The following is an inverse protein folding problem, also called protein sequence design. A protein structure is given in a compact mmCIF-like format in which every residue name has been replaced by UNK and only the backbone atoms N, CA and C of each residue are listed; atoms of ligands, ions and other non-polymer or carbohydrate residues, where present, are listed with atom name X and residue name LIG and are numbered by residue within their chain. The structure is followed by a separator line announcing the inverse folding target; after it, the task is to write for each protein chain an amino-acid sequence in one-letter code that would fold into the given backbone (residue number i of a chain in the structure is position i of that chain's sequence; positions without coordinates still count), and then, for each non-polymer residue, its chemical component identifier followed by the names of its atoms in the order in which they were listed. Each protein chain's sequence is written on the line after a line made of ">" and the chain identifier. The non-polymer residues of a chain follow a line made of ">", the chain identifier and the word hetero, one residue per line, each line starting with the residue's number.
data_IF_838792564149
#
_entry.id   IF_838792564149
#
_cell.length_a   1.000
_cell.length_b   1.000
_cell.length_c   1.000
_cell.angle_alpha   90.00
_cell.angle_beta   90.00
_cell.angle_gamma   90.00
#
_symmetry.space_group_name_H-M   'P 1'
#
loop_
_entity.id
_entity.type
_entity.pdbx_description
1 polymer ?
#
# COMPACT_ATOMS: atom_id res chain seq x y z
N UNK A 1 -13.79 -20.76 16.59
CA UNK A 1 -12.82 -21.09 16.85
C UNK A 1 -11.68 -21.21 15.99
N UNK A 2 -10.60 -19.99 15.88
CA UNK A 2 -10.25 -20.16 14.72
C UNK A 2 -8.99 -21.18 14.78
N UNK A 3 -8.59 -21.91 13.50
CA UNK A 3 -7.35 -22.59 13.32
C UNK A 3 -6.05 -22.27 13.83
N UNK A 4 -5.71 -21.86 15.48
CA UNK A 4 -4.36 -21.71 15.88
C UNK A 4 -3.44 -22.55 15.66
N UNK A 5 -2.45 -22.54 14.79
CA UNK A 5 -1.41 -23.03 14.86
C UNK A 5 0.07 -22.59 15.60
N UNK A 6 -0.06 -23.04 16.64
CA UNK A 6 1.11 -23.38 17.47
C UNK A 6 2.14 -23.49 15.64
N UNK A 7 2.53 -22.96 15.42
CA UNK A 7 4.18 -22.54 14.92
C UNK A 7 5.10 -22.70 15.71
N UNK A 8 5.38 -23.46 16.52
CA UNK A 8 5.99 -23.51 17.61
C UNK A 8 7.04 -22.02 17.85
N UNK A 9 6.35 -21.30 18.74
CA UNK A 9 7.34 -19.77 19.02
C UNK A 9 9.20 -19.59 19.07
N UNK A 10 9.38 -21.29 19.33
CA UNK A 10 10.85 -21.52 19.67
C UNK A 10 11.66 -21.84 18.51
N UNK A 11 10.85 -22.54 17.62
CA UNK A 11 11.27 -22.81 16.53
C UNK A 11 11.14 -21.68 15.43
N UNK A 12 10.29 -20.99 14.87
CA UNK A 12 10.68 -19.92 14.02
C UNK A 12 11.26 -19.17 14.87
N UNK A 13 11.61 -18.47 16.26
CA UNK A 13 12.94 -18.09 17.14
C UNK A 13 14.42 -18.32 16.16
N UNK A 14 14.40 -20.10 16.61
CA UNK A 14 15.98 -20.26 16.31
C UNK A 14 15.79 -20.55 14.76
N UNK A 15 15.06 -20.15 13.39
CA UNK A 15 15.18 -20.60 12.65
C UNK A 15 15.30 -18.90 11.96
N UNK A 16 14.55 -17.88 12.73
CA UNK A 16 15.20 -16.40 12.41
C UNK A 16 16.43 -16.04 12.74
N UNK A 17 17.33 -16.63 14.09
CA UNK A 17 18.36 -16.35 14.30
C UNK A 17 19.21 -16.71 12.97
N UNK A 18 18.95 -17.87 12.45
CA UNK A 18 19.69 -18.32 11.08
C UNK A 18 20.04 -17.93 9.93
N UNK A 19 18.69 -17.27 9.56
CA UNK A 19 18.49 -16.47 8.36
C UNK A 19 19.24 -14.74 8.81
N UNK A 20 20.05 -14.71 8.21
CA UNK A 20 21.03 -13.44 7.36
C UNK A 20 20.69 -12.65 6.28
N UNK A 21 20.14 -13.44 5.60
CA UNK A 21 19.33 -13.04 4.17
C UNK A 21 18.82 -14.03 3.44
N UNK A 22 18.06 -13.61 2.25
CA UNK A 22 17.59 -14.90 1.49
C UNK A 22 18.39 -15.90 1.21
N UNK A 23 20.25 -15.84 0.98
CA UNK A 23 20.62 -17.39 0.57
C UNK A 23 20.79 -18.25 1.75
N UNK A 24 20.63 -17.40 2.95
CA UNK A 24 20.57 -18.53 4.06
C UNK A 24 18.97 -19.32 3.96
N UNK A 25 17.70 -18.88 3.59
CA UNK A 25 16.54 -19.34 3.89
C UNK A 25 16.86 -20.57 2.97
N UNK A 26 17.14 -20.21 1.14
CA UNK A 26 18.04 -21.20 0.15
C UNK A 26 18.54 -22.36 1.19
N UNK A 27 19.51 -21.95 1.70
CA UNK A 27 20.44 -23.05 2.54
C UNK A 27 19.64 -24.29 3.59
N UNK A 28 18.50 -23.49 4.39
CA UNK A 28 17.66 -24.19 5.04
C UNK A 28 16.74 -24.74 4.04
N UNK A 29 16.60 -25.00 3.53
CA UNK A 29 15.56 -25.61 2.16
C UNK A 29 16.32 -26.65 1.47
N UNK A 30 17.15 -26.76 1.61
CA UNK A 30 18.27 -28.02 1.34
C UNK A 30 17.53 -29.63 1.80
N UNK A 31 17.95 -30.44 1.48
CA UNK A 31 17.59 -31.82 1.53
C UNK A 31 16.17 -31.58 2.03
N UNK A 32 15.54 -30.89 1.36
CA UNK A 32 13.53 -30.85 1.85
C UNK A 32 13.27 -32.31 1.76
N UNK A 33 13.82 -33.02 1.29
CA UNK A 33 13.37 -35.04 1.66
C UNK A 33 12.95 -35.26 2.80
N UNK A 34 14.06 -35.22 3.40
CA UNK A 34 14.43 -35.43 4.86
C UNK A 34 13.76 -34.81 6.25
N UNK A 35 13.03 -33.72 5.29
CA UNK A 35 12.69 -32.60 6.45
C UNK A 35 11.20 -32.57 7.07
N UNK A 36 10.43 -32.90 7.77
CA UNK A 36 8.82 -32.54 7.71
C UNK A 36 8.43 -31.70 7.31
N UNK A 37 7.09 -31.58 7.01
CA UNK A 37 6.67 -30.36 5.74
C UNK A 37 6.21 -29.22 6.85
N UNK A 38 5.77 -29.57 7.92
CA UNK A 38 5.48 -28.46 8.98
C UNK A 38 6.98 -27.59 9.42
N UNK A 39 8.53 -28.35 8.81
CA UNK A 39 9.30 -27.34 9.10
C UNK A 39 9.76 -26.84 7.95
N UNK A 40 9.33 -26.99 6.80
CA UNK A 40 9.76 -26.97 5.90
C UNK A 40 8.56 -25.16 5.31
N UNK A 41 7.15 -25.50 5.98
CA UNK A 41 6.97 -24.13 6.32
C UNK A 41 6.99 -23.20 7.17
N UNK A 42 7.44 -23.65 7.99
CA UNK A 42 8.04 -22.75 9.35
C UNK A 42 9.34 -22.23 8.59
N UNK A 43 9.99 -22.66 8.28
CA UNK A 43 11.42 -21.99 7.72
C UNK A 43 11.18 -20.83 6.82
N UNK A 44 10.29 -21.09 5.95
CA UNK A 44 9.55 -20.46 4.72
C UNK A 44 8.64 -18.67 5.54
N UNK A 45 8.23 -19.51 6.43
CA UNK A 45 7.30 -18.42 7.13
C UNK A 45 8.36 -17.25 8.27
N UNK A 46 9.16 -17.99 8.67
CA UNK A 46 10.38 -17.13 9.59
C UNK A 46 11.56 -16.60 9.14
N UNK A 47 11.64 -17.16 7.36
CA UNK A 47 12.62 -16.49 6.31
C UNK A 47 11.84 -15.17 5.85
N UNK A 48 10.57 -15.15 5.98
CA UNK A 48 9.63 -14.07 5.23
C UNK A 48 9.26 -12.87 6.67
N UNK A 49 9.51 -13.36 7.81
CA UNK A 49 9.45 -12.61 9.13
C UNK A 49 10.59 -11.32 8.81
N UNK A 50 12.04 -12.25 8.87
CA UNK A 50 12.80 -11.84 9.16
C UNK A 50 13.39 -11.09 8.13
N UNK A 51 12.72 -11.11 6.62
CA UNK A 51 13.17 -10.08 5.64
C UNK A 51 11.84 -9.57 5.39
N UNK A 52 11.13 -9.47 6.56
CA UNK A 52 10.05 -8.05 6.41
C UNK A 52 9.10 -8.40 5.20
N UNK A 53 8.91 -9.73 4.65
CA UNK A 53 8.57 -9.65 3.04
C UNK A 53 6.38 -9.54 3.79
N UNK A 54 6.30 -8.63 2.58
CA UNK A 54 4.62 -8.30 2.63
C UNK A 54 3.75 -9.96 2.24
N UNK A 55 4.28 -10.40 1.22
CA UNK A 55 3.52 -12.01 0.86
C UNK A 55 4.45 -12.90 0.57
N UNK A 56 4.46 -14.28 1.03
CA UNK A 56 4.78 -15.37 0.43
C UNK A 56 4.39 -15.64 -1.00
N UNK A 57 5.02 -16.07 -2.26
CA UNK A 57 4.78 -16.51 -3.48
C UNK A 57 5.17 -17.94 -3.50
N UNK A 58 4.40 -19.06 -3.50
CA UNK A 58 4.63 -20.25 -4.20
C UNK A 58 4.09 -20.97 -5.31
N UNK A 59 4.63 -20.66 -6.32
CA UNK A 59 4.33 -20.97 -7.87
C UNK A 59 4.75 -22.38 -8.46
N UNK A 60 4.17 -23.21 -8.43
CA UNK A 60 4.29 -24.31 -9.41
C UNK A 60 4.56 -24.22 -10.49
N UNK A 61 5.73 -24.89 -10.90
CA UNK A 61 6.32 -25.08 -12.42
C UNK A 61 6.17 -26.67 -12.79
N UNK A 62 7.00 -26.27 -14.14
CA UNK A 62 6.51 -28.37 -14.92
C UNK A 62 7.20 -29.18 -13.85
N UNK A 63 8.13 -28.36 -12.98
CA UNK A 63 9.42 -29.75 -12.33
C UNK A 63 10.12 -29.39 -11.15
N UNK A 64 9.57 -27.87 -10.80
CA UNK A 64 9.97 -27.53 -9.61
C UNK A 64 9.04 -26.35 -9.06
N UNK A 65 8.34 -25.65 -8.05
CA UNK A 65 7.90 -24.79 -7.15
C UNK A 65 8.77 -23.51 -6.93
N UNK A 66 8.27 -22.30 -7.48
CA UNK A 66 9.53 -21.47 -7.35
C UNK A 66 8.59 -21.18 -5.81
N UNK A 67 9.76 -20.27 -4.72
CA UNK A 67 9.26 -19.84 -3.54
C UNK A 67 9.51 -17.91 -3.72
N UNK A 68 9.30 -17.11 -4.16
CA UNK A 68 9.45 -15.87 -4.02
C UNK A 68 9.05 -15.08 -2.82
N UNK A 69 9.52 -13.96 -2.47
CA UNK A 69 8.88 -13.12 -1.44
C UNK A 69 8.56 -11.93 -1.95
N UNK A 70 7.95 -11.26 -1.33
CA UNK A 70 7.68 -9.70 -1.69
C UNK A 70 8.43 -8.64 -0.73
N UNK A 71 9.35 -8.43 -1.15
CA UNK A 71 10.36 -7.00 -0.42
C UNK A 71 9.70 -6.07 -0.56
N UNK A 72 9.44 -4.86 -0.06
CA UNK A 72 9.18 -3.22 -0.42
C UNK A 72 8.68 -3.62 -1.65
N UNK A 73 7.79 -4.29 -1.98
CA UNK A 73 6.44 -4.20 -3.62
C UNK A 73 7.04 -4.92 -4.24
N UNK A 74 8.47 -5.53 -4.49
CA UNK A 74 9.09 -5.93 -5.59
C UNK A 74 9.60 -7.61 -5.49
N UNK A 75 9.13 -8.58 -6.34
CA UNK A 75 9.24 -10.02 -5.97
C UNK A 75 11.05 -10.57 -6.20
N UNK A 76 10.96 -11.03 -5.51
CA UNK A 76 12.58 -11.59 -5.25
C UNK A 76 12.28 -13.27 -5.12
N UNK A 77 13.06 -13.78 -5.69
CA UNK A 77 13.27 -15.49 -5.75
C UNK A 77 14.08 -15.63 -4.57
N UNK A 78 13.49 -16.68 -3.97
CA UNK A 78 13.97 -17.43 -2.40
C UNK A 78 14.86 -18.15 -3.11
N UNK A 79 14.11 -19.84 -3.40
CA UNK A 79 14.18 -21.23 -3.32
C UNK A 79 13.59 -21.61 -4.32
N UNK A 80 14.10 -22.48 -4.79
CA UNK A 80 12.90 -23.62 -5.93
C UNK A 80 12.37 -25.20 -4.82
N UNK A 81 11.59 -25.54 -4.78
CA UNK A 81 11.23 -26.32 -4.03
C UNK A 81 10.70 -27.39 -4.63
N UNK A 82 11.25 -29.18 -4.49
CA UNK A 82 10.75 -30.19 -5.41
C UNK A 82 9.51 -30.15 -5.50
N UNK A 83 8.76 -30.44 -6.58
CA UNK A 83 7.00 -30.37 -6.70
C UNK A 83 6.32 -31.90 -5.80
N UNK A 84 7.11 -33.24 -5.75
CA UNK A 84 7.10 -33.71 -4.58
C UNK A 84 6.61 -33.41 -3.21
N UNK A 85 7.51 -32.24 -2.74
CA UNK A 85 7.52 -32.10 -1.44
C UNK A 85 6.76 -31.26 -1.54
N UNK A 86 6.18 -30.28 -2.48
CA UNK A 86 5.11 -29.09 -2.48
C UNK A 86 3.43 -29.54 -2.31
N UNK A 87 3.24 -30.39 -2.83
CA UNK A 87 2.24 -31.61 -2.47
C UNK A 87 1.78 -31.32 -1.00
N UNK A 88 2.91 -31.76 -0.54
CA UNK A 88 2.44 -31.63 1.24
C UNK A 88 1.96 -30.69 2.15
N UNK A 89 3.53 -29.76 1.08
CA UNK A 89 2.72 -28.24 1.27
C UNK A 89 1.22 -27.30 1.34
N UNK A 90 1.18 -28.12 -0.11
CA UNK A 90 -0.49 -26.99 0.01
C UNK A 90 -1.21 -27.91 0.42
N UNK A 91 -1.32 -28.86 0.82
CA UNK A 91 -1.70 -29.77 2.15
C UNK A 91 -1.71 -29.05 3.28
N UNK A 92 -1.04 -28.94 3.78
CA UNK A 92 -0.74 -28.22 5.00
C UNK A 92 -0.99 -26.77 5.31
N UNK A 93 -0.88 -25.74 4.11
CA UNK A 93 -1.68 -24.49 4.04
C UNK A 93 -2.92 -24.46 4.13
N UNK A 94 -3.21 -25.32 3.21
CA UNK A 94 -4.96 -25.54 3.03
C UNK A 94 -5.37 -25.49 4.36
N UNK A 95 -5.14 -26.88 5.16
CA UNK A 95 -5.63 -27.19 6.59
C UNK A 95 -5.22 -26.58 7.51
N UNK A 96 -4.27 -25.48 7.85
CA UNK A 96 -4.02 -24.80 8.93
C UNK A 96 -4.70 -23.15 8.51
N UNK A 97 -5.21 -23.12 7.09
CA UNK A 97 -6.24 -21.96 6.81
C UNK A 97 -8.11 -22.52 6.69
N UNK A 98 -8.18 -23.55 6.86
CA UNK A 98 -9.20 -24.08 7.34
C UNK A 98 -10.07 -24.21 5.48
N UNK A 99 -9.00 -24.15 4.43
CA UNK A 99 -9.52 -24.37 3.46
C UNK A 99 -9.73 -25.98 3.05
N UNK A 100 -10.78 -26.15 2.02
CA UNK A 100 -11.02 -28.08 1.47
C UNK A 100 -10.01 -28.36 0.92
N UNK A 101 -9.27 -29.20 1.40
CA UNK A 101 -8.11 -30.54 1.08
C UNK A 101 -8.55 -30.88 -0.48
N UNK A 102 -9.96 -31.63 -0.59
CA UNK A 102 -10.21 -32.21 -1.50
C UNK A 102 -10.58 -30.97 -3.09
N UNK A 103 -10.63 -29.95 -2.51
CA UNK A 103 -11.30 -29.05 -3.55
C UNK A 103 -10.12 -28.71 -4.14
N UNK A 104 -9.87 -28.95 -5.68
CA UNK A 104 -8.29 -28.19 -6.43
C UNK A 104 -9.01 -27.88 -7.16
N UNK A 105 -10.05 -27.19 -7.93
CA UNK A 105 -10.48 -26.81 -9.25
C UNK A 105 -11.17 -25.55 -9.06
N UNK A 106 -11.54 -24.92 -7.92
CA UNK A 106 -11.84 -23.40 -7.77
C UNK A 106 -10.64 -22.67 -6.79
N UNK A 107 -10.80 -21.44 -6.90
CA UNK A 107 -9.88 -20.33 -6.29
C UNK A 107 -10.49 -20.69 -4.76
N UNK A 108 -9.44 -20.46 -3.54
CA UNK A 108 -9.87 -20.82 -2.00
C UNK A 108 -9.37 -19.89 -1.39
N UNK A 109 -9.64 -19.10 -0.32
CA UNK A 109 -9.37 -18.02 0.57
C UNK A 109 -9.27 -18.79 2.26
N UNK A 110 -8.28 -18.43 3.21
CA UNK A 110 -8.68 -18.56 4.33
C UNK A 110 -7.43 -17.96 5.23
N UNK A 111 -7.37 -17.69 6.38
CA UNK A 111 -6.82 -17.56 7.55
C UNK A 111 -6.20 -18.09 8.41
N UNK A 112 -5.05 -17.84 8.79
CA UNK A 112 -4.36 -18.46 10.09
C UNK A 112 -3.57 -17.33 10.73
N UNK A 113 -2.95 -17.70 12.40
CA UNK A 113 -2.37 -16.18 13.11
C UNK A 113 -1.01 -17.51 13.53
N UNK A 114 0.18 -16.49 13.04
CA UNK A 114 1.24 -17.07 13.39
C UNK A 114 1.59 -16.31 14.97
N UNK A 115 2.04 -16.92 15.97
CA UNK A 115 2.13 -16.25 16.85
C UNK A 115 3.81 -15.96 17.07
N UNK A 116 4.29 -14.70 17.49
CA UNK A 116 5.76 -14.74 17.13
C UNK A 116 6.49 -13.67 17.96
N UNK A 117 6.83 -13.77 19.15
CA UNK A 117 7.27 -12.87 19.92
C UNK A 117 6.46 -12.02 20.80
N UNK A 118 5.30 -12.32 21.17
CA UNK A 118 3.99 -11.98 22.02
C UNK A 118 3.31 -10.64 21.20
N UNK A 119 3.88 -11.33 19.66
CA UNK A 119 2.95 -10.57 18.45
C UNK A 119 1.61 -11.67 17.92
N UNK A 120 0.83 -11.67 17.90
CA UNK A 120 0.39 -12.39 16.69
C UNK A 120 0.06 -11.79 15.46
N UNK A 121 0.47 -12.35 14.35
CA UNK A 121 0.39 -12.08 13.15
C UNK A 121 -0.71 -12.57 12.12
N UNK A 122 -1.59 -12.09 11.89
CA UNK A 122 -2.64 -12.53 10.96
C UNK A 122 -2.18 -12.72 9.19
N UNK A 123 -2.08 -13.99 9.27
CA UNK A 123 -1.53 -14.23 7.24
C UNK A 123 -3.08 -14.82 6.83
N UNK A 124 -3.30 -14.17 5.77
CA UNK A 124 -3.99 -14.11 4.51
C UNK A 124 -3.89 -14.97 3.80
N UNK A 125 -4.63 -16.92 3.70
CA UNK A 125 -3.88 -17.30 2.44
C UNK A 125 -4.76 -17.70 1.18
N UNK A 126 -4.46 -17.27 0.41
CA UNK A 126 -5.46 -17.45 -0.96
C UNK A 126 -4.69 -18.67 -1.68
N UNK A 127 -5.28 -19.80 -2.67
CA UNK A 127 -4.87 -20.38 -3.29
C UNK A 127 -6.04 -20.98 -4.75
N UNK A 128 -5.04 -20.88 -6.10
CA UNK A 128 -5.50 -20.84 -7.10
C UNK A 128 -5.36 -21.99 -8.17
N UNK A 129 -5.78 -22.60 -8.54
CA UNK A 129 -5.35 -23.98 -9.26
C UNK A 129 -4.87 -23.03 -10.79
N UNK A 130 -3.89 -23.94 -11.10
CA UNK A 130 -3.17 -23.82 -11.78
C UNK A 130 -2.34 -25.32 -12.97
N UNK A 131 -1.74 -25.10 -14.00
CA UNK A 131 -1.58 -25.94 -14.88
C UNK A 131 -0.66 -27.26 -13.80
N UNK A 132 0.14 -26.61 -12.95
CA UNK A 132 1.41 -27.70 -12.60
C UNK A 132 1.40 -28.04 -10.98
N UNK A 133 0.30 -27.21 -10.81
CA UNK A 133 -0.47 -27.63 -8.88
C UNK A 133 -1.61 -25.99 -8.82
N UNK A 134 -1.63 -26.40 -7.12
CA UNK A 134 -1.74 -24.58 -6.54
C UNK A 134 -0.88 -24.07 -6.23
N UNK A 135 -0.98 -22.73 -7.37
CA UNK A 135 -0.62 -21.73 -6.80
C UNK A 135 -0.87 -21.10 -5.01
N UNK A 136 -0.34 -20.79 -4.54
CA UNK A 136 -0.38 -20.16 -2.90
C UNK A 136 0.33 -18.82 -2.86
N UNK A 137 -0.78 -18.03 -2.91
CA UNK A 137 -0.61 -16.27 -1.87
C UNK A 137 -0.69 -16.33 -0.23
N UNK A 138 0.36 -15.90 0.44
CA UNK A 138 0.38 -15.84 1.79
C UNK A 138 0.64 -15.01 2.10
N UNK A 139 -0.21 -13.78 2.77
CA UNK A 139 -0.30 -12.05 2.71
C UNK A 139 0.38 -12.33 4.14
N UNK A 140 1.40 -11.62 5.17
CA UNK A 140 1.93 -11.39 6.21
C UNK A 140 0.89 -9.99 6.57
N UNK A 141 -0.25 -10.00 7.48
CA UNK A 141 -0.33 -8.56 8.18
C UNK A 141 0.62 -8.53 9.36
N UNK A 142 2.12 -7.59 9.10
CA UNK A 142 2.90 -7.11 10.43
C UNK A 142 2.10 -5.46 10.78
N UNK A 143 1.43 -5.92 12.12
CA UNK A 143 1.22 -4.81 13.18
C UNK A 143 2.85 -3.73 13.13
N UNK A 144 3.27 -3.92 12.74
CA UNK A 144 4.66 -3.10 12.75
C UNK A 144 4.55 -2.18 11.81
N UNK A 145 3.80 -2.76 10.41
CA UNK A 145 3.47 -1.49 8.91
C UNK A 145 2.80 -0.45 9.57
N UNK A 146 1.54 -0.95 11.11
CA UNK A 146 0.42 -0.11 11.12
C UNK A 146 1.31 1.51 11.83
N UNK A 147 1.72 1.35 12.39
CA UNK A 147 3.01 2.25 13.30
C UNK A 147 3.54 3.92 12.46
N UNK A 148 3.29 4.10 10.87
CA UNK A 148 3.62 5.08 10.38
C UNK A 148 2.51 6.23 10.97
N UNK A 149 3.62 7.27 11.04
CA UNK A 149 2.49 8.69 11.62
C UNK A 149 2.50 9.81 10.11
N UNK A 150 1.61 10.21 10.64
CA UNK A 150 0.94 11.86 9.80
C UNK A 150 2.53 12.12 9.00
N UNK A 151 3.30 12.71 9.67
CA UNK A 151 4.52 13.46 9.45
C UNK A 151 5.69 12.47 8.85
N UNK A 152 5.51 11.02 9.11
CA UNK A 152 6.24 9.88 8.60
C UNK A 152 5.90 9.38 7.10
N UNK A 153 5.05 9.69 6.44
CA UNK A 153 4.37 9.67 5.10
C UNK A 153 5.67 10.03 3.93
N UNK A 154 6.20 11.27 3.89
CA UNK A 154 7.05 11.34 3.40
C UNK A 154 6.87 12.48 2.55
N UNK A 155 5.50 12.90 2.68
CA UNK A 155 5.19 14.12 1.90
C UNK A 155 6.00 15.14 1.77
N UNK A 156 6.40 15.87 0.80
CA UNK A 156 6.82 17.58 1.16
C UNK A 156 6.49 18.24 1.97
N UNK A 157 7.37 19.27 3.42
CA UNK A 157 7.02 19.69 3.96
C UNK A 157 5.44 20.61 3.78
N UNK A 158 5.47 21.58 2.65
CA UNK A 158 4.20 22.29 2.11
C UNK A 158 2.77 21.99 1.79
N UNK A 159 3.00 20.56 1.61
CA UNK A 159 1.87 19.68 1.29
C UNK A 159 1.27 19.06 2.59
N UNK A 160 2.44 18.37 3.09
CA UNK A 160 2.29 17.88 4.72
C UNK A 160 1.19 19.33 5.69
N UNK A 161 1.83 20.69 5.32
CA UNK A 161 1.42 22.06 6.04
C UNK A 161 -0.40 21.73 5.45
N UNK A 162 -0.54 21.80 4.01
CA UNK A 162 -1.99 21.89 3.47
C UNK A 162 -2.81 20.62 3.88
N UNK A 163 -2.06 19.46 3.89
CA UNK A 163 -2.92 17.95 4.91
C UNK A 163 -3.34 18.35 5.91
N UNK A 164 -2.49 19.15 6.79
CA UNK A 164 -2.41 19.22 8.27
C UNK A 164 -3.77 20.17 8.30
N UNK A 165 -3.99 21.59 7.42
CA UNK A 165 -4.87 22.44 7.59
C UNK A 165 -6.65 21.77 7.33
N UNK A 166 -6.67 21.17 6.09
CA UNK A 166 -7.32 19.97 5.57
C UNK A 166 -8.11 18.98 6.52
N UNK A 167 -7.56 18.26 7.31
CA UNK A 167 -7.29 17.30 8.16
C UNK A 167 -8.26 18.17 9.47
N UNK A 168 -7.66 19.31 10.48
CA UNK A 168 -8.65 19.97 10.75
C UNK A 168 -9.69 20.32 10.33
N UNK A 169 -10.27 20.34 9.44
CA UNK A 169 -11.62 21.07 9.03
C UNK A 169 -12.89 19.90 9.29
N UNK A 170 -14.17 20.33 10.06
CA UNK A 170 -15.16 19.73 10.71
C UNK A 170 -15.60 19.11 9.45
N UNK A 171 -15.68 19.61 8.21
CA UNK A 171 -16.31 18.73 7.31
C UNK A 171 -15.74 18.76 6.13
N UNK A 172 -16.27 17.58 5.23
CA UNK A 172 -15.67 17.58 3.67
C UNK A 172 -15.36 16.00 3.25
N UNK A 173 -14.60 15.95 2.19
CA UNK A 173 -13.54 14.94 1.43
C UNK A 173 -12.50 14.40 1.63
N UNK A 174 -11.83 13.55 1.92
CA UNK A 174 -10.62 13.52 1.45
C UNK A 174 -10.37 12.52 0.77
N UNK A 175 -9.91 12.68 -0.55
CA UNK A 175 -9.83 11.43 -1.13
C UNK A 175 -8.29 10.94 -1.40
N UNK A 176 -8.04 9.33 -1.47
CA UNK A 176 -6.70 9.26 -1.68
C UNK A 176 -6.96 8.38 -2.73
N UNK A 177 -6.05 8.45 -3.71
CA UNK A 177 -6.15 7.44 -5.16
C UNK A 177 -4.53 7.27 -5.28
N UNK A 178 -4.75 5.72 -6.09
CA UNK A 178 -3.59 5.27 -6.93
C UNK A 178 -3.98 3.50 -6.66
N UNK A 179 -3.08 2.61 -7.58
CA UNK A 179 -3.31 2.08 -7.32
C UNK A 179 -2.96 0.65 -6.04
N UNK A 180 -3.60 -0.68 -6.37
CA UNK A 180 -3.06 -1.60 -5.39
C UNK A 180 -1.86 -1.86 -4.86
N UNK A 181 -1.38 -1.54 -3.25
CA UNK A 181 -0.16 -1.40 -2.78
C UNK A 181 0.42 -0.27 -2.82
N UNK A 182 -0.29 0.72 -3.20
CA UNK A 182 0.38 2.21 -3.33
C UNK A 182 0.65 2.93 -2.32
N UNK A 183 -0.24 2.23 -0.88
CA UNK A 183 -0.34 3.13 0.00
C UNK A 183 -1.46 3.52 1.14
N UNK A 184 -2.50 3.53 -0.15
CA UNK A 184 -3.51 4.38 0.79
C UNK A 184 -4.30 4.15 2.09
N UNK A 185 -4.29 2.52 2.10
CA UNK A 185 -4.57 2.35 3.34
C UNK A 185 -3.83 2.86 4.68
N UNK A 186 -2.35 2.57 4.11
CA UNK A 186 -1.28 3.14 5.54
C UNK A 186 -1.36 4.48 5.42
N UNK A 187 -1.56 5.63 4.72
CA UNK A 187 -1.90 6.91 4.63
C UNK A 187 -3.25 7.53 5.86
N UNK A 188 -4.53 6.70 4.71
CA UNK A 188 -5.72 7.27 5.76
C UNK A 188 -5.61 6.23 7.22
N UNK A 189 -5.02 5.55 7.49
CA UNK A 189 -4.65 4.76 9.70
C UNK A 189 -4.10 6.02 9.65
N UNK A 190 -3.12 6.73 9.39
CA UNK A 190 -2.18 7.82 9.80
C UNK A 190 -3.30 9.00 9.63
N UNK A 191 -4.17 9.00 8.59
CA UNK A 191 -5.04 10.45 8.67
C UNK A 191 -5.96 10.34 9.85
N UNK A 192 -6.56 9.20 10.15
CA UNK A 192 -7.49 8.52 11.30
C UNK A 192 -6.58 8.58 12.71
N UNK A 193 -5.36 8.44 12.97
CA UNK A 193 -4.70 8.96 13.77
C UNK A 193 -4.61 10.15 14.49
N UNK A 194 -4.52 11.13 13.54
CA UNK A 194 -4.22 12.11 13.24
C UNK A 194 -5.41 13.06 13.81
N UNK A 195 -6.66 12.90 13.59
CA UNK A 195 -7.96 13.65 13.80
C UNK A 195 -8.36 12.83 15.15
N UNK A 196 -7.71 11.54 15.24
CA UNK A 196 -8.21 10.49 16.61
C UNK A 196 -8.29 11.66 17.98
N UNK A 197 -9.37 12.14 18.40
CA UNK A 197 -9.42 12.96 19.70
C UNK A 197 -10.97 12.02 21.12
N UNK A 198 -10.64 12.11 22.09
CA UNK A 198 -11.67 11.37 23.10
C UNK A 198 -12.92 12.35 22.71
N UNK A 199 -13.36 13.19 21.97
CA UNK A 199 -14.40 13.71 21.59
C UNK A 199 -14.75 13.34 20.30
N UNK A 200 -14.42 12.67 19.63
CA UNK A 200 -14.42 12.71 18.03
C UNK A 200 -14.71 11.25 18.04
N UNK A 201 -16.06 10.69 17.40
CA UNK A 201 -16.06 9.50 16.84
C UNK A 201 -16.21 9.23 15.33
N UNK A 202 -15.00 7.91 15.61
CA UNK A 202 -14.83 7.71 14.12
C UNK A 202 -15.33 6.08 13.82
N UNK A 203 -15.68 5.97 12.99
CA UNK A 203 -16.26 5.06 12.22
C UNK A 203 -16.14 4.56 11.05
N UNK A 204 -15.17 3.14 10.32
CA UNK A 204 -14.69 3.00 9.46
C UNK A 204 -16.09 1.61 8.71
N UNK A 205 -15.42 1.66 7.63
CA UNK A 205 -16.26 0.83 6.69
C UNK A 205 -15.14 0.17 5.69
N UNK A 206 -14.53 -0.97 5.69
CA UNK A 206 -14.20 -1.22 4.78
C UNK A 206 -13.92 -3.33 4.62
N UNK A 207 -13.08 -3.43 3.47
CA UNK A 207 -13.17 -4.71 2.63
C UNK A 207 -11.82 -5.23 2.39
N UNK A 208 -11.14 -6.27 2.88
CA UNK A 208 -11.76 -6.42 4.55
C UNK A 208 -10.76 -5.23 5.60
N UNK A 209 -11.01 -5.13 6.95
CA UNK A 209 -10.54 -5.06 7.63
C UNK A 209 -8.83 -5.27 7.35
N UNK A 210 -7.69 -4.12 7.10
CA UNK A 210 -6.22 -4.91 7.24
C UNK A 210 -5.80 -4.61 8.60
N UNK A 211 -6.20 -3.81 9.75
CA UNK A 211 -5.53 -3.69 10.54
C UNK A 211 -6.49 -3.07 11.86
N UNK A 212 -6.30 -3.69 13.17
CA UNK A 212 -7.09 -3.11 14.16
C UNK A 212 -6.81 -1.72 14.77
N UNK A 213 -7.64 -0.85 14.54
CA UNK A 213 -6.97 0.17 15.58
C UNK A 213 -7.52 0.90 16.65
N UNK A 214 -7.51 1.07 17.63
CA UNK A 214 -6.94 0.73 18.93
C UNK A 214 -7.96 2.35 19.30
N UNK A 215 -9.57 2.06 19.73
CA UNK A 215 -10.39 3.48 20.08
C UNK A 215 -10.60 3.68 18.48
N UNK A 216 -11.16 2.62 17.70
CA UNK A 216 -11.81 3.12 16.16
C UNK A 216 -12.80 2.14 16.26
N UNK A 217 -13.87 2.46 15.64
CA UNK A 217 -14.76 1.58 15.52
C UNK A 217 -14.90 0.94 13.98
N UNK A 218 -14.51 -0.32 13.92
CA UNK A 218 -13.90 -0.45 12.17
C UNK A 218 -15.00 -1.44 11.68
N UNK A 219 -15.54 -1.70 10.82
CA UNK A 219 -16.73 -2.07 10.23
C UNK A 219 -16.14 -2.85 8.92
N UNK A 220 -16.56 -4.19 9.09
CA UNK A 220 -15.90 -5.42 7.72
C UNK A 220 -17.31 -5.63 6.52
N UNK A 221 -17.14 -5.18 5.32
CA UNK A 221 -17.99 -5.60 4.62
C UNK A 221 -18.12 -7.53 4.55
N UNK A 222 -19.43 -7.73 4.58
CA UNK A 222 -20.02 -8.90 4.65
C UNK A 222 -20.74 -9.31 3.94
N UNK A 223 -20.71 -9.25 2.21
CA UNK A 223 -21.60 -9.33 1.56
C UNK A 223 -22.51 -10.45 1.52
N UNK A 224 -21.92 -11.50 1.64
CA UNK A 224 -22.80 -13.20 1.82
C UNK A 224 -24.01 -12.80 3.11
N UNK A 225 -23.86 -11.82 4.20
CA UNK A 225 -25.03 -11.57 4.92
C UNK A 225 -25.83 -10.62 4.83
N UNK A 226 -25.53 -9.65 2.99
CA UNK A 226 -26.49 -8.60 2.89
C UNK A 226 -25.62 -6.94 3.38
N UNK A 227 -24.32 -7.04 4.28
CA UNK A 227 -23.85 -5.97 4.72
C UNK A 227 -22.81 -5.40 3.77
N UNK A 228 -23.09 -4.71 2.77
CA UNK A 228 -22.44 -4.02 1.86
C UNK A 228 -21.72 -2.60 2.10
N UNK A 229 -21.16 -2.34 1.06
CA UNK A 229 -20.81 -0.55 1.31
C UNK A 229 -21.87 0.62 1.46
N UNK A 230 -22.73 0.03 0.52
CA UNK A 230 -24.39 1.28 0.60
C UNK A 230 -24.76 0.93 1.67
N UNK A 231 -25.04 -0.17 2.12
CA UNK A 231 -26.04 -0.65 3.60
C UNK A 231 -25.41 -0.39 4.92
N UNK A 232 -24.37 -0.60 4.90
CA UNK A 232 -22.93 0.02 5.76
C UNK A 232 -23.42 1.27 6.24
N UNK A 233 -22.70 2.20 5.19
CA UNK A 233 -22.48 3.81 5.17
C UNK A 233 -23.94 4.48 5.66
N UNK A 234 -24.63 3.87 4.82
CA UNK A 234 -26.14 4.26 5.32
C UNK A 234 -26.39 3.96 6.84
N UNK A 235 -25.90 3.35 7.50
CA UNK A 235 -26.29 2.33 9.23
C UNK A 235 -25.36 3.20 9.81
N UNK A 236 -23.59 3.74 9.05
CA UNK A 236 -22.71 4.30 10.08
C UNK A 236 -23.57 5.76 10.42
N UNK A 237 -24.27 6.37 9.46
CA UNK A 237 -24.58 7.93 9.27
C UNK A 237 -25.67 8.20 10.54
N UNK A 238 -26.10 6.58 10.88
CA UNK A 238 -27.38 7.00 12.09
C UNK A 238 -26.68 6.34 13.34
N UNK A 239 -25.55 6.18 13.65
CA UNK A 239 -24.47 6.45 14.45
C UNK A 239 -23.93 7.23 15.61
N UNK A 240 -24.36 8.61 14.92
CA UNK A 240 -24.00 9.87 15.06
C UNK A 240 -22.30 10.01 14.87
N UNK A 241 -21.54 9.85 13.63
CA UNK A 241 -20.56 10.00 13.50
C UNK A 241 -19.88 11.12 13.76
N UNK A 242 -18.55 11.55 13.91
CA UNK A 242 -17.71 13.02 13.38
C UNK A 242 -17.26 12.63 12.04
N UNK A 243 -16.06 11.90 12.15
CA UNK A 243 -15.81 11.21 11.08
C UNK A 243 -15.76 9.49 10.02
N UNK A 244 -16.17 9.73 9.03
CA UNK A 244 -16.70 8.34 8.06
C UNK A 244 -14.88 7.91 7.31
N UNK A 245 -14.57 6.49 7.31
CA UNK A 245 -13.69 6.08 6.62
C UNK A 245 -14.65 5.04 5.31
N UNK A 246 -14.49 5.16 4.67
CA UNK A 246 -15.13 4.64 3.39
C UNK A 246 -14.06 4.02 2.39
N UNK A 247 -13.89 2.57 2.93
CA UNK A 247 -12.48 1.59 2.17
C UNK A 247 -11.89 2.17 0.75
N UNK A 248 -13.23 2.04 -0.37
CA UNK A 248 -13.44 2.59 -1.23
C UNK A 248 -14.59 2.98 -1.55
N UNK A 249 -14.57 3.61 -3.07
CA UNK A 249 -15.87 4.05 -3.62
C UNK A 249 -15.94 3.41 -4.96
N UNK A 250 -16.27 2.36 -4.97
CA UNK A 250 -16.96 1.66 -6.64
C UNK A 250 -18.03 1.59 -7.34
N UNK A 251 -19.45 2.29 -6.57
CA UNK A 251 -19.96 2.71 -7.48
C UNK A 251 -21.49 4.39 -7.02
N UNK A 252 -22.13 4.15 -7.71
CA UNK A 252 -22.56 5.48 -7.69
C UNK A 252 -23.09 5.54 -6.11
N UNK A 253 -23.56 4.36 -5.79
CA UNK A 253 -24.74 4.29 -4.20
C UNK A 253 -24.01 4.98 -3.10
N UNK A 254 -22.43 3.95 -3.08
CA UNK A 254 -21.55 4.62 -2.16
C UNK A 254 -21.04 5.99 -2.73
N UNK A 255 -20.75 5.98 -3.36
CA UNK A 255 -19.70 7.83 -3.71
C UNK A 255 -21.07 8.76 -3.31
N UNK A 256 -22.08 8.60 -3.92
CA UNK A 256 -23.14 10.02 -3.95
C UNK A 256 -23.64 9.52 -2.02
N UNK A 257 -23.42 8.67 -1.37
CA UNK A 257 -23.74 8.46 -0.30
C UNK A 257 -23.09 9.22 0.65
N UNK A 258 -21.58 9.12 0.37
CA UNK A 258 -20.61 9.25 1.37
C UNK A 258 -19.97 11.20 0.76
N UNK A 259 -20.41 11.66 -0.16
CA UNK A 259 -20.32 12.51 -1.18
C UNK A 259 -21.48 13.55 0.12
N UNK A 260 -22.31 13.52 0.08
CA UNK A 260 -23.59 13.85 0.73
C UNK A 260 -23.30 13.81 2.30
N UNK A 261 -22.30 12.48 2.50
CA UNK A 261 -22.17 12.74 3.91
C UNK A 261 -20.98 13.73 4.34
N UNK A 262 -20.18 13.67 3.80
CA UNK A 262 -19.03 14.86 3.83
C UNK A 262 -20.22 16.37 3.68
N UNK A 263 -20.97 16.36 2.79
CA UNK A 263 -21.81 17.54 2.49
C UNK A 263 -22.54 18.21 4.03
N UNK A 264 -23.06 17.11 4.89
CA UNK A 264 -23.69 17.26 6.08
C UNK A 264 -22.84 17.06 6.81
N UNK A 265 -21.52 17.34 7.08
CA UNK A 265 -21.44 17.88 8.32
C UNK A 265 -19.99 17.26 8.65
N UNK A 266 -19.76 15.82 7.96
CA UNK A 266 -19.22 14.63 8.56
C UNK A 266 -17.59 14.80 7.79
N UNK A 267 -16.25 14.59 8.53
CA UNK A 267 -15.35 14.37 7.83
C UNK A 267 -14.66 13.11 6.93
N UNK A 268 -14.93 13.08 5.56
CA UNK A 268 -15.36 11.63 4.73
C UNK A 268 -13.64 11.44 4.50
N UNK A 269 -13.03 10.34 4.64
CA UNK A 269 -11.83 9.49 4.08
C UNK A 269 -12.57 8.69 3.15
N UNK A 270 -12.40 8.65 1.72
CA UNK A 270 -12.14 7.31 0.88
C UNK A 270 -10.97 7.23 -0.24
N UNK A 271 -11.25 5.78 -1.14
CA UNK A 271 -10.53 5.65 -1.91
C UNK A 271 -11.25 5.64 -3.24
N UNK A 272 -10.37 5.79 -4.06
CA UNK A 272 -10.58 5.60 -5.52
C UNK A 272 -9.60 5.05 -6.12
N UNK A 273 -9.88 4.00 -7.54
CA UNK A 273 -8.41 3.71 -8.07
C UNK A 273 -8.00 4.45 -9.24
N UNK A 274 -7.60 5.73 -9.00
CA UNK A 274 -7.33 6.45 -10.83
C UNK A 274 -5.64 6.48 -10.26
N UNK A 275 -5.03 6.98 -11.19
CA UNK A 275 -3.49 7.06 -11.67
C UNK A 275 -2.80 8.19 -10.93
N UNK A 276 -3.44 8.87 -10.80
CA UNK A 276 -3.47 10.46 -10.42
C UNK A 276 -4.26 11.42 -9.85
N UNK A 277 -4.01 12.06 -9.09
CA UNK A 277 -5.30 13.29 -8.36
C UNK A 277 -6.46 13.91 -9.77
N UNK A 278 -5.67 14.34 -10.61
CA UNK A 278 -6.76 15.27 -11.44
C UNK A 278 -7.84 14.10 -11.92
N UNK A 279 -7.10 12.79 -12.36
CA UNK A 279 -8.25 12.03 -12.50
C UNK A 279 -9.39 11.75 -11.70
N UNK A 280 -9.39 12.28 -10.24
CA UNK A 280 -10.01 11.75 -9.42
C UNK A 280 -11.38 12.59 -10.01
N UNK A 281 -11.52 13.67 -10.16
CA UNK A 281 -12.93 13.89 -10.59
C UNK A 281 -13.55 14.00 -12.22
N UNK A 282 -12.58 13.53 -13.10
CA UNK A 282 -13.60 12.71 -14.07
C UNK A 282 -14.29 11.30 -13.71
N UNK A 283 -13.24 10.72 -12.95
CA UNK A 283 -13.52 9.57 -12.70
C UNK A 283 -15.15 9.38 -11.19
N UNK A 284 -15.27 10.53 -10.57
CA UNK A 284 -16.57 10.53 -10.02
C UNK A 284 -17.87 10.99 -11.12
N UNK A 285 -17.37 11.97 -11.88
CA UNK A 285 -18.34 12.15 -13.54
C UNK A 285 -18.75 10.76 -13.95
N UNK A 286 -17.88 10.35 -14.29
CA UNK A 286 -18.43 8.68 -14.74
C UNK A 286 -18.96 7.77 -14.17
N UNK A 287 -19.12 7.58 -12.67
CA UNK A 287 -19.78 7.47 -11.77
C UNK A 287 -21.08 7.69 -11.77
N UNK A 288 -21.43 9.07 -12.57
CA UNK A 288 -22.93 9.57 -12.40
C UNK A 288 -23.25 10.53 -11.27
N UNK A 289 -21.99 10.57 -10.87
CA UNK A 289 -21.99 11.80 -9.48
C UNK A 289 -22.32 13.05 -10.26
N UNK A 290 -22.91 13.74 -9.80
CA UNK A 290 -23.21 15.26 -10.00
C UNK A 290 -22.14 16.08 -9.96
N UNK A 291 -21.62 17.40 -10.60
CA UNK A 291 -20.80 17.75 -10.13
C UNK A 291 -21.18 19.05 -9.38
N UNK A 292 -22.65 19.15 -9.18
CA UNK A 292 -22.91 19.91 -8.17
C UNK A 292 -23.21 19.26 -6.61
N UNK A 293 -22.69 18.08 -6.70
CA UNK A 293 -22.41 17.51 -5.32
C UNK A 293 -20.91 17.17 -5.17
N UNK A 294 -20.33 17.10 -6.25
CA UNK A 294 -18.71 16.74 -6.51
C UNK A 294 -17.98 18.28 -5.68
N UNK A 295 -18.21 19.39 -6.21
CA UNK A 295 -17.44 20.49 -6.13
C UNK A 295 -17.53 20.61 -4.64
N UNK A 296 -18.65 21.00 -3.68
CA UNK A 296 -18.41 21.46 -2.37
C UNK A 296 -18.61 20.58 -1.59
N UNK A 297 -18.40 19.16 -2.26
CA UNK A 297 -18.28 17.85 -1.09
C UNK A 297 -16.68 17.53 -0.87
N UNK A 298 -16.18 17.80 -1.56
CA UNK A 298 -14.54 17.43 -2.09
C UNK A 298 -13.48 18.46 -1.45
N UNK A 299 -12.82 18.26 -0.44
CA UNK A 299 -11.33 19.39 -0.65
C UNK A 299 -10.59 18.95 -0.82
N UNK A 300 -9.91 17.65 -0.89
CA UNK A 300 -8.93 17.51 -1.59
C UNK A 300 -9.02 16.24 -2.23
N UNK A 301 -8.34 15.84 -3.56
CA UNK A 301 -8.00 15.00 -3.84
C UNK A 301 -6.30 14.43 -3.95
N UNK A 302 -5.72 13.55 -3.57
CA UNK A 302 -4.51 13.60 -3.74
C UNK A 302 -4.39 12.10 -4.49
N UNK A 303 -2.94 11.30 -5.45
CA UNK A 303 -2.32 10.24 -5.24
C UNK A 303 -1.33 10.24 -4.64
N UNK A 304 -1.41 8.59 -4.72
CA UNK A 304 0.50 8.17 -3.81
C UNK A 304 0.68 6.97 -4.89
N UNK A 305 1.88 7.44 -4.98
CA UNK A 305 2.42 5.71 -5.05
C UNK A 305 3.84 5.34 -3.78
N UNK A 306 4.40 4.05 -4.24
CA UNK A 306 5.49 4.09 -3.28
C UNK A 306 6.56 3.66 -3.45
N UNK A 307 7.92 4.36 -3.58
CA UNK A 307 9.36 4.34 -4.32
C UNK A 307 9.65 3.59 -2.88
N UNK A 308 11.19 2.74 -3.22
CA UNK A 308 11.84 2.05 -2.00
C UNK A 308 13.12 3.06 -1.44
N UNK A 309 13.36 3.01 -0.51
CA UNK A 309 14.26 3.48 -0.40
C UNK A 309 15.87 3.29 0.02
N UNK A 310 16.56 3.65 -0.51
CA UNK A 310 18.11 2.88 -1.31
C UNK A 310 18.30 2.72 0.54
N UNK A 311 19.13 1.47 0.84
CA UNK A 311 19.87 1.04 1.70
C UNK A 311 20.98 2.38 2.56
N UNK A 312 20.65 2.54 3.90
CA UNK A 312 21.55 3.39 4.47
C UNK A 312 22.87 2.66 4.61
N UNK A 313 23.04 1.43 4.50
CA UNK A 313 24.15 0.80 4.66
C UNK A 313 24.81 0.80 3.86
N UNK A 314 24.43 0.65 2.47
CA UNK A 314 25.34 0.49 0.79
C UNK A 314 25.16 1.34 0.28
N UNK A 315 24.30 2.39 0.29
CA UNK A 315 24.39 3.76 -0.21
C UNK A 315 25.33 3.91 -0.64
N UNK A 316 25.51 4.23 -1.87
CA UNK A 316 26.65 4.49 -2.45
C UNK A 316 26.05 6.04 -3.32
N UNK A 317 27.08 6.91 -4.07
CA UNK A 317 26.61 7.80 -5.17
C UNK A 317 27.79 7.97 -6.37
N UNK A 318 26.76 8.18 -7.72
CA UNK A 318 27.48 7.90 -8.53
C UNK A 318 27.31 9.21 -9.18
N UNK A 319 27.71 9.70 -10.28
CA UNK A 319 27.60 10.80 -11.49
C UNK A 319 26.40 10.65 -11.79
N UNK A 320 25.42 11.61 -12.64
CA UNK A 320 24.51 10.73 -13.62
C UNK A 320 24.92 11.01 -14.89
N UNK A 321 24.60 10.09 -15.63
CA UNK A 321 25.18 10.40 -16.61
C UNK A 321 23.91 11.57 -17.70
N UNK A 322 24.12 11.95 -19.09
CA UNK A 322 23.63 13.14 -19.29
C UNK A 322 22.01 12.86 -19.55
N UNK A 323 21.65 11.70 -19.84
CA UNK A 323 19.77 11.57 -20.03
C UNK A 323 19.44 11.64 -18.47
N UNK A 324 19.80 11.09 -17.78
CA UNK A 324 19.41 11.47 -16.12
C UNK A 324 19.50 12.93 -15.92
N UNK A 325 20.44 13.08 -16.10
CA UNK A 325 20.59 14.77 -15.72
C UNK A 325 19.26 15.45 -16.74
N UNK A 326 19.62 15.45 -18.31
CA UNK A 326 18.55 16.31 -18.66
C UNK A 326 16.85 15.84 -18.01
N UNK A 327 16.88 14.68 -17.36
CA UNK A 327 15.39 14.22 -17.40
C UNK A 327 15.40 15.02 -15.91
N UNK A 328 16.04 15.06 -15.04
CA UNK A 328 15.93 16.11 -13.94
C UNK A 328 15.59 17.18 -14.03
N UNK A 329 16.25 17.66 -15.08
CA UNK A 329 16.22 19.30 -15.27
C UNK A 329 15.38 19.44 -16.20
N UNK A 330 14.73 18.73 -16.92
CA UNK A 330 13.04 18.90 -17.68
C UNK A 330 12.36 19.13 -16.43
N UNK A 331 12.20 17.88 -15.34
CA UNK A 331 11.08 17.94 -14.93
C UNK A 331 11.31 19.39 -13.45
N UNK A 332 12.51 19.56 -12.91
CA UNK A 332 12.41 20.81 -12.39
C UNK A 332 12.23 22.01 -13.26
N UNK A 333 12.30 22.03 -14.05
CA UNK A 333 11.67 23.25 -15.16
C UNK A 333 10.41 23.37 -14.97
N UNK A 334 9.52 22.21 -15.09
CA UNK A 334 8.17 22.00 -15.07
C UNK A 334 7.78 22.27 -13.53
N UNK A 335 8.85 22.65 -12.17
CA UNK A 335 7.81 22.86 -10.86
C UNK A 335 7.51 23.77 -11.16
N UNK A 336 6.13 24.49 -10.36
CA UNK A 336 5.31 25.60 -9.77
C UNK A 336 6.12 26.70 -9.51
N UNK A 337 5.53 27.78 -9.70
CA UNK A 337 5.89 28.45 -8.98
C UNK A 337 5.89 28.72 -7.59
N UNK A 338 6.79 29.09 -7.01
CA UNK A 338 7.00 29.21 -5.32
C UNK A 338 7.40 28.25 -4.76
N UNK A 339 7.70 26.96 -5.45
CA UNK A 339 8.72 25.67 -5.19
C UNK A 339 10.06 26.11 -5.37
N UNK A 340 10.80 25.59 -4.05
CA UNK A 340 12.48 26.18 -4.27
C UNK A 340 12.77 25.11 -4.85
N UNK A 341 13.56 25.58 -6.42
CA UNK A 341 14.21 24.50 -6.98
C UNK A 341 16.04 24.37 -6.75
N UNK A 342 16.29 22.90 -6.60
CA UNK A 342 17.08 22.42 -5.45
C UNK A 342 18.29 22.97 -6.82
N UNK A 343 19.66 23.32 -6.21
CA UNK A 343 21.15 23.39 -7.43
C UNK A 343 21.17 22.43 -7.53
N UNK A 344 21.78 22.05 -9.14
CA UNK A 344 22.33 20.83 -9.56
C UNK A 344 23.98 21.28 -9.94
N UNK A 345 24.23 20.49 -9.62
CA UNK A 345 25.98 20.81 -8.92
C UNK A 345 26.49 20.07 -10.48
N UNK A 346 27.40 20.40 -10.91
CA UNK A 346 28.47 19.92 -11.93
C UNK A 346 29.66 19.32 -11.18
N UNK A 347 30.03 18.15 -11.44
CA UNK A 347 29.07 16.95 -11.31
C UNK A 347 27.86 16.80 -10.86
N UNK A 348 26.93 16.39 -11.12
CA UNK A 348 25.51 16.12 -10.11
C UNK A 348 25.96 14.58 -9.92
N UNK A 349 25.74 14.40 -8.63
CA UNK A 349 25.80 12.71 -8.07
C UNK A 349 24.84 12.80 -7.54
N UNK A 350 24.52 11.76 -7.71
CA UNK A 350 23.07 10.52 -6.86
C UNK A 350 23.33 9.43 -6.63
N UNK A 351 22.15 9.06 -5.59
CA UNK A 351 22.78 8.10 -5.15
C UNK A 351 21.98 6.49 -5.74
N UNK A 352 22.87 5.69 -5.77
CA UNK A 352 22.95 4.19 -6.26
C UNK A 352 22.46 3.45 -5.34
N UNK A 353 21.92 2.60 -5.57
CA UNK A 353 21.41 0.88 -4.95
C UNK A 353 22.28 0.24 -5.46
N UNK A 354 23.56 -0.55 -4.27
CA UNK A 354 24.44 -1.58 -4.94
C UNK A 354 23.90 -3.01 -4.20
N UNK A 355 23.49 -2.81 -2.95
CA UNK A 355 23.14 -4.21 -2.22
C UNK A 355 23.78 -4.70 -0.90
N UNK A 356 23.68 -5.21 -0.04
CA UNK A 356 24.23 -5.87 0.93
C UNK A 356 23.78 -7.10 2.03
N UNK A 357 23.59 -7.38 3.02
CA UNK A 357 23.18 -8.09 3.92
C UNK A 357 21.81 -7.91 4.49
N UNK A 358 22.19 -6.38 4.80
CA UNK A 358 21.19 -5.98 5.49
C UNK A 358 19.67 -5.00 4.93
N UNK A 359 20.35 -5.17 3.73
CA UNK A 359 18.92 -4.93 2.21
C UNK A 359 18.66 -6.66 1.35
N UNK A 360 19.33 -7.74 1.79
CA UNK A 360 19.44 -8.73 1.54
C UNK A 360 19.31 -8.74 0.17
N UNK A 361 20.61 -7.79 -0.19
CA UNK A 361 21.41 -7.28 -1.61
C UNK A 361 20.16 -6.82 -2.64
N UNK A 362 19.43 -6.42 -2.00
CA UNK A 362 18.81 -5.68 -3.45
C UNK A 362 18.84 -4.22 -3.23
N UNK A 363 19.58 -3.17 -2.73
CA UNK A 363 20.09 -2.21 -2.68
C UNK A 363 19.47 -1.58 -1.91
N UNK A 364 17.94 -1.83 -1.54
CA UNK A 364 16.90 -0.95 -0.90
C UNK A 364 16.29 -1.48 0.45
N UNK A 365 15.95 -0.35 1.07
CA UNK A 365 15.11 -1.03 2.53
C UNK A 365 14.46 -0.13 3.01
N UNK A 366 12.99 -0.85 3.11
CA UNK A 366 11.50 0.68 3.47
C UNK A 366 11.16 1.13 1.87
N UNK A 367 9.78 1.72 2.35
CA UNK A 367 9.41 2.90 1.62
C UNK A 367 9.18 3.88 2.04
N UNK A 368 9.02 4.68 1.00
CA UNK A 368 8.12 6.25 1.19
C UNK A 368 7.33 6.63 0.14
N UNK A 369 6.16 7.31 0.06
CA UNK A 369 5.31 7.70 -0.46
C UNK A 369 5.46 8.98 -1.68
N UNK A 370 5.49 9.24 -2.67
CA UNK A 370 5.09 10.07 -3.27
C UNK A 370 4.34 10.38 -3.94
N UNK A 371 3.77 11.82 -3.34
CA UNK A 371 2.74 12.21 -3.34
C UNK A 371 2.23 13.60 -4.38
N UNK A 372 1.24 13.83 -5.12
CA UNK A 372 0.14 14.93 -5.78
C UNK A 372 -1.00 15.02 -4.99
N UNK A 373 -1.26 16.03 -5.26
CA UNK A 373 -2.46 16.62 -4.67
C UNK A 373 -3.41 17.96 -5.49
N UNK A 374 -4.60 18.00 -5.57
CA UNK A 374 -5.14 18.95 -6.18
C UNK A 374 -5.92 19.51 -5.36
N UNK A 375 -6.35 20.77 -4.46
CA UNK A 375 -7.14 21.05 -3.49
C UNK A 375 -8.72 21.61 -4.43
N UNK A 376 -9.72 21.46 -3.60
CA UNK A 376 -10.84 21.84 -4.29
C UNK A 376 -11.17 23.24 -3.88
N UNK A 377 -10.22 24.48 -4.75
CA UNK A 377 -11.16 25.99 -4.34
C UNK A 377 -11.55 26.43 -4.93
N UNK A 378 -11.84 27.68 -4.69
CA UNK A 378 -13.34 28.05 -5.66
C UNK A 378 -12.76 28.16 -7.46
N UNK A 379 -11.62 28.32 -7.90
CA UNK A 379 -11.28 28.35 -8.99
C UNK A 379 -11.60 26.74 -9.67
N UNK A 380 -11.12 25.83 -9.12
CA UNK A 380 -11.18 24.45 -8.99
C UNK A 380 -13.19 24.02 -8.92
N UNK A 381 -13.73 24.55 -8.38
CA UNK A 381 -15.07 24.44 -8.20
C UNK A 381 -15.32 24.25 -9.41
N UNK A 382 -15.56 25.66 -9.40
CA UNK A 382 -15.99 26.39 -10.96
C UNK A 382 -15.57 25.69 -12.58
N UNK A 383 -14.07 24.90 -12.09
CA UNK A 383 -13.99 23.89 -13.53
C UNK A 383 -14.66 22.92 -13.10
N UNK A 384 -15.07 21.83 -11.77
CA UNK A 384 -15.77 20.77 -11.62
C UNK A 384 -17.54 20.85 -12.13
N UNK A 385 -17.89 22.27 -11.91
CA UNK A 385 -19.50 22.65 -12.70
C UNK A 385 -18.80 22.38 -14.50
N UNK A 386 -18.57 22.33 -15.06
CA UNK A 386 -17.96 22.51 -16.15
C UNK A 386 -17.51 20.87 -17.07
N UNK A 387 -17.40 20.22 -16.00
CA UNK A 387 -16.99 18.81 -16.32
C UNK A 387 -16.06 18.20 -16.86
N UNK A 388 -14.46 19.00 -16.48
CA UNK A 388 -13.01 18.94 -16.91
C UNK A 388 -12.52 17.52 -17.13
N UNK A 389 -12.05 17.81 -18.17
CA UNK A 389 -10.58 16.82 -18.52
C UNK A 389 -9.89 16.98 -17.49
N UNK A 390 -9.09 15.76 -17.17
CA UNK A 390 -8.19 14.89 -16.61
C UNK A 390 -7.23 15.98 -16.80
N UNK A 391 -6.79 16.47 -18.21
CA UNK A 391 -5.93 18.09 -18.53
C UNK A 391 -6.21 18.65 -17.86
N UNK A 392 -7.42 19.46 -17.89
CA UNK A 392 -7.55 20.77 -16.77
C UNK A 392 -7.44 20.83 -15.91
N UNK A 393 -8.01 19.67 -15.33
CA UNK A 393 -7.85 19.50 -13.92
C UNK A 393 -6.21 19.36 -13.50
N UNK A 394 -5.30 18.71 -14.66
CA UNK A 394 -3.81 18.95 -14.16
C UNK A 394 -3.50 20.09 -14.23
N UNK A 395 -3.93 21.03 -15.02
CA UNK A 395 -3.53 22.38 -15.68
C UNK A 395 -3.71 23.52 -14.64
N UNK A 396 -4.91 22.75 -13.60
CA UNK A 396 -5.73 23.70 -12.30
C UNK A 396 -4.60 23.43 -11.14
N UNK A 397 -4.29 22.27 -10.94
CA UNK A 397 -3.33 21.87 -10.17
C UNK A 397 -1.88 22.68 -10.31
N UNK A 398 -1.49 22.50 -11.06
CA UNK A 398 -0.10 23.15 -11.69
C UNK A 398 -0.17 24.55 -11.06
N UNK A 399 -1.26 24.99 -11.10
CA UNK A 399 -1.61 26.69 -11.35
C UNK A 399 -1.95 26.67 -9.32
N UNK A 400 -2.19 25.70 -9.04
CA UNK A 400 -2.40 25.76 -7.67
C UNK A 400 -1.00 26.15 -6.54
N UNK A 401 0.00 25.58 -7.57
CA UNK A 401 1.58 25.39 -6.85
C UNK A 401 1.51 24.01 -6.91
N UNK A 402 0.85 23.25 -7.13
CA UNK A 402 1.02 21.76 -6.57
C UNK A 402 1.99 21.07 -7.73
N UNK A 403 2.54 19.82 -7.36
CA UNK A 403 3.85 18.94 -7.98
C UNK A 403 3.12 17.95 -7.98
N UNK A 404 3.67 17.19 -9.57
CA UNK A 404 3.47 16.10 -9.43
C UNK A 404 4.49 14.89 -9.11
N UNK A 405 3.77 13.47 -9.06
CA UNK A 405 4.26 12.50 -8.16
C UNK A 405 5.87 12.42 -8.56
N UNK A 406 6.13 12.21 -10.00
CA UNK A 406 6.92 12.64 -10.49
C UNK A 406 8.27 13.48 -10.09
N UNK A 407 7.53 14.82 -9.86
CA UNK A 407 8.59 16.12 -9.35
C UNK A 407 8.76 15.51 -7.96
N UNK A 408 7.85 14.81 -7.43
CA UNK A 408 8.40 14.99 -5.66
C UNK A 408 9.36 13.51 -5.45
N UNK A 409 9.39 12.75 -6.86
CA UNK A 409 10.74 11.45 -6.64
C UNK A 409 11.86 12.01 -7.43
N UNK A 410 11.80 12.92 -7.95
CA UNK A 410 12.75 14.05 -8.52
C UNK A 410 13.73 14.71 -7.18
N UNK A 411 13.07 15.23 -6.43
CA UNK A 411 13.47 16.11 -5.14
C UNK A 411 13.73 15.16 -4.01
N UNK A 412 12.74 13.71 -3.89
CA UNK A 412 13.70 12.89 -3.05
C UNK A 412 14.86 12.10 -3.83
N UNK A 413 15.25 11.88 -5.21
CA UNK A 413 16.04 11.61 -5.22
C UNK A 413 17.20 12.50 -5.04
N UNK A 414 17.43 14.12 -5.53
CA UNK A 414 18.05 14.71 -4.91
C UNK A 414 18.36 15.25 -3.52
N UNK A 415 17.17 14.91 -3.04
CA UNK A 415 17.82 14.73 -0.98
C UNK A 415 18.30 13.56 -0.83
N UNK A 416 18.62 12.35 -1.66
CA UNK A 416 19.20 11.37 -1.33
C UNK A 416 18.55 9.88 -1.01
N UNK A 417 16.74 10.00 -0.82
CA UNK A 417 16.01 8.89 0.19
C UNK A 417 16.18 7.94 -0.89
N UNK A 418 15.74 8.01 -2.29
CA UNK A 418 15.87 7.18 -3.42
C UNK A 418 16.69 7.61 -4.60
N UNK A 419 16.69 5.90 -5.87
CA UNK A 419 17.48 6.64 -6.93
C UNK A 419 16.33 6.73 -8.06
N UNK A 420 17.16 7.31 -9.12
CA UNK A 420 16.17 7.77 -10.56
C UNK A 420 15.63 6.49 -10.83
N UNK A 421 16.42 5.20 -11.22
CA UNK A 421 15.40 4.18 -11.73
C UNK A 421 14.34 3.76 -10.76
N UNK A 422 14.40 3.93 -9.50
CA UNK A 422 13.15 3.52 -8.71
C UNK A 422 11.90 4.48 -9.01
N UNK A 423 12.46 6.05 -8.74
CA UNK A 423 11.38 6.88 -9.22
C UNK A 423 10.81 6.56 -10.96
N UNK A 424 11.67 6.52 -11.56
CA UNK A 424 11.15 6.10 -13.46
C UNK A 424 10.02 4.83 -13.39
N UNK A 425 10.92 3.48 -12.22
CA UNK A 425 10.11 2.21 -12.48
C UNK A 425 8.36 2.82 -11.49
N UNK A 426 8.32 3.79 -10.73
CA UNK A 426 7.65 4.05 -10.12
C UNK A 426 6.38 5.00 -10.91
N UNK A 427 6.67 5.83 -11.24
CA UNK A 427 6.10 7.53 -11.83
C UNK A 427 6.51 7.97 -13.24
N UNK A 428 7.07 6.90 -14.32
CA UNK A 428 8.22 6.86 -15.74
C UNK A 428 6.90 7.58 -16.44
N UNK A 429 5.52 6.78 -16.37
CA UNK A 429 4.23 6.82 -17.21
C UNK A 429 3.34 7.27 -17.11
N UNK A 430 3.37 8.01 -16.02
CA UNK A 430 2.21 9.29 -15.36
C UNK A 430 2.51 10.76 -15.70
#
# INVERSE_FOLDING_TARGET
>A
MTGEVDVSTERIASFRAAVKGIPDIAKLLTNLAEKRTTDILEIIIAGSLETDASDIHLEPQADHVRLRYRLDGVLNDVADIPSASYKYLTSRVKLISEMKLNIQTRGQDGRFTIKADNVEIEVRASVLPGPYGENIVLRILNPKNIAVGFKDLGMQPWIQEQMAKELAKPNGMIMTTGPTGSGKTTTLYAFIREVHKPGTKIITLEDPIEYHIAGIEQTQIHAESGYDFPSGLRSILRQDPDVILVGEMRDFETAHTAMNAALTGHLVFSTLHTNNAAGTIPRLIDLNIEPAIIAPAINVAMAQRLVRKVCEKCKTTAEADAATRAAIEAELALLPKGVAKPALPTPLVLPKATGCEACHNTGYKGRLGVFELILIDDTVEQLVFKKPSEVEMKQAMHAQGQITMRQDGVLKVLAGVTDFPEVERVVGET
#
